data_IF_197643607291
#
_entry.id   IF_197643607291
#
_cell.length_a   1.000
_cell.length_b   1.000
_cell.length_c   1.000
_cell.angle_alpha   90.00
_cell.angle_beta   90.00
_cell.angle_gamma   90.00
#
_symmetry.space_group_name_H-M   'P 1'
#
loop_
_entity.id
_entity.type
_entity.pdbx_description
1 polymer ?
#
# COMPACT_ATOMS: atom_id res chain seq x y z
N UNK A 1 -51.31 15.60 33.00
CA UNK A 1 -49.89 14.61 33.03
C UNK A 1 -49.70 14.36 31.52
N UNK A 2 -49.24 15.22 30.94
CA UNK A 2 -48.70 14.72 29.08
C UNK A 2 -47.67 13.79 29.77
N UNK A 3 -47.57 13.01 29.19
CA UNK A 3 -45.92 11.80 29.04
C UNK A 3 -46.01 12.53 27.65
N UNK A 4 -45.23 13.66 27.64
CA UNK A 4 -43.72 13.57 26.69
C UNK A 4 -43.09 12.76 26.85
N UNK A 5 -43.38 11.43 25.95
CA UNK A 5 -42.59 10.72 25.42
C UNK A 5 -41.10 10.86 24.78
N UNK A 6 -40.05 11.76 24.99
CA UNK A 6 -39.29 12.30 23.95
C UNK A 6 -38.06 11.12 23.69
N UNK A 7 -38.48 10.31 23.04
CA UNK A 7 -37.66 9.79 22.14
C UNK A 7 -36.60 9.95 21.62
N UNK A 8 -35.38 10.10 22.57
CA UNK A 8 -34.18 10.04 21.64
C UNK A 8 -34.14 9.31 20.59
N UNK A 9 -33.58 10.29 18.90
CA UNK A 9 -33.52 9.12 17.99
C UNK A 9 -32.11 8.36 18.46
N UNK A 10 -32.09 6.64 18.36
CA UNK A 10 -31.05 6.28 19.04
C UNK A 10 -30.24 6.61 17.44
N UNK A 11 -29.20 7.28 18.15
CA UNK A 11 -27.96 7.89 17.31
C UNK A 11 -27.65 7.05 16.26
N UNK A 12 -27.94 7.13 14.94
CA UNK A 12 -26.70 6.56 14.24
C UNK A 12 -25.74 6.60 13.93
N UNK A 13 -24.82 7.28 14.74
CA UNK A 13 -23.97 7.66 15.63
C UNK A 13 -23.05 6.53 15.88
N UNK A 14 -23.18 5.22 15.99
CA UNK A 14 -22.46 4.08 16.18
C UNK A 14 -21.52 4.32 15.00
N UNK A 15 -19.99 4.77 15.74
CA UNK A 15 -18.65 4.84 15.03
C UNK A 15 -19.12 3.94 13.42
N UNK A 16 -19.03 4.74 12.29
CA UNK A 16 -18.96 4.60 11.12
C UNK A 16 -17.34 4.36 11.22
N UNK A 17 -17.40 3.00 11.40
CA UNK A 17 -15.86 2.54 11.65
C UNK A 17 -15.81 2.74 9.90
N UNK A 18 -15.27 3.38 9.32
CA UNK A 18 -14.36 3.11 7.49
C UNK A 18 -13.40 1.78 7.58
N UNK A 19 -14.57 0.84 7.39
CA UNK A 19 -14.32 -0.88 7.76
C UNK A 19 -13.32 -0.96 6.58
N UNK A 20 -13.25 -0.37 5.43
CA UNK A 20 -12.52 -0.49 4.61
C UNK A 20 -11.47 0.38 4.43
N UNK A 21 -10.28 0.28 5.13
CA UNK A 21 -8.98 0.08 4.90
C UNK A 21 -8.93 -0.58 3.59
N UNK A 22 -8.18 0.52 2.45
CA UNK A 22 -8.43 -0.34 0.73
C UNK A 22 -7.15 -1.34 1.19
N UNK A 23 -7.69 -2.53 1.49
CA UNK A 23 -6.81 -3.92 1.50
C UNK A 23 -6.44 -3.84 0.16
N UNK A 24 -5.02 -2.96 -0.13
CA UNK A 24 -5.03 -3.46 -1.95
C UNK A 24 -5.08 -4.91 -2.75
N UNK A 25 -5.52 -5.07 -3.30
CA UNK A 25 -5.49 -6.44 -3.97
C UNK A 25 -3.87 -7.17 -3.77
N UNK A 26 -3.60 -6.34 -4.38
CA UNK A 26 -1.66 -6.81 -4.41
C UNK A 26 -1.10 -6.33 -3.51
N UNK A 27 -0.34 -6.97 -2.21
CA UNK A 27 0.45 -6.63 -1.78
C UNK A 27 1.94 -7.29 -2.11
N UNK A 28 2.66 -6.41 -1.85
CA UNK A 28 3.98 -6.93 -2.27
C UNK A 28 4.62 -7.51 -0.86
N UNK A 29 4.92 -8.28 -0.75
CA UNK A 29 5.80 -8.93 0.19
C UNK A 29 6.90 -8.41 0.62
N UNK A 30 7.92 -7.88 1.52
CA UNK A 30 8.98 -7.41 1.63
C UNK A 30 10.25 -8.29 0.87
N UNK A 31 10.22 -9.67 0.58
CA UNK A 31 10.88 -10.07 -0.14
C UNK A 31 11.11 -10.26 -1.29
N UNK A 32 9.98 -9.51 -2.07
CA UNK A 32 10.09 -9.12 -3.24
C UNK A 32 10.72 -7.47 -3.49
N UNK A 33 10.46 -7.10 -2.74
CA UNK A 33 10.84 -5.42 -2.44
C UNK A 33 12.51 -6.19 -2.98
N UNK A 34 13.36 -6.29 -1.98
CA UNK A 34 14.73 -6.71 -1.64
C UNK A 34 15.11 -7.37 -2.76
N UNK A 35 14.09 -8.35 -3.42
CA UNK A 35 14.92 -8.87 -4.65
C UNK A 35 14.89 -7.85 -6.27
N UNK A 36 13.89 -7.42 -5.86
CA UNK A 36 13.77 -6.38 -6.84
C UNK A 36 15.15 -5.32 -7.08
N UNK A 37 15.16 -4.97 -6.02
CA UNK A 37 16.76 -4.31 -5.20
C UNK A 37 18.14 -4.58 -5.66
N UNK A 38 18.09 -6.24 -5.27
CA UNK A 38 19.27 -6.72 -6.00
C UNK A 38 19.79 -7.06 -6.77
N UNK A 39 18.02 -7.28 -7.85
CA UNK A 39 18.19 -7.60 -9.68
C UNK A 39 19.04 -5.91 -10.10
N UNK A 40 17.78 -4.76 -9.56
CA UNK A 40 18.76 -3.54 -10.22
C UNK A 40 20.33 -3.14 -9.79
N UNK A 41 20.76 -3.89 -8.78
CA UNK A 41 22.34 -3.62 -8.26
C UNK A 41 22.97 -4.52 -9.44
N UNK A 42 22.40 -5.53 -9.62
CA UNK A 42 22.98 -6.64 -10.92
C UNK A 42 23.56 -5.63 -12.10
N UNK A 43 22.23 -5.53 -12.78
CA UNK A 43 22.06 -4.61 -13.90
C UNK A 43 22.79 -3.63 -13.98
N UNK A 44 22.89 -2.72 -12.89
CA UNK A 44 24.11 -1.58 -12.49
C UNK A 44 25.53 -1.92 -12.93
N UNK A 45 25.77 -3.07 -12.23
CA UNK A 45 27.36 -3.90 -12.08
C UNK A 45 27.32 -3.96 -13.30
N UNK A 46 26.27 -4.85 -14.14
CA UNK A 46 26.81 -5.65 -15.16
C UNK A 46 27.11 -4.36 -16.57
N UNK A 47 25.97 -3.69 -16.38
CA UNK A 47 26.54 -2.05 -16.94
C UNK A 47 27.44 -1.68 -17.07
N UNK A 48 27.92 -1.03 -15.32
CA UNK A 48 29.49 -0.55 -15.23
C UNK A 48 30.49 -1.27 -15.88
N UNK A 49 30.89 -2.59 -15.38
CA UNK A 49 31.70 -3.22 -16.59
C UNK A 49 31.81 -3.36 -17.71
N UNK A 50 30.69 -3.61 -18.59
CA UNK A 50 30.59 -4.23 -19.66
C UNK A 50 30.10 -3.25 -20.63
N UNK A 51 29.46 -1.89 -19.96
CA UNK A 51 28.65 -1.00 -20.55
C UNK A 51 29.56 -0.25 -21.65
N UNK A 52 30.50 0.25 -21.32
CA UNK A 52 31.42 1.05 -22.35
C UNK A 52 31.63 0.07 -23.82
N UNK A 53 31.50 -1.06 -23.42
CA UNK A 53 31.78 -2.20 -24.77
C UNK A 53 30.31 -2.74 -25.24
N UNK A 54 29.47 -2.50 -24.89
CA UNK A 54 27.86 -2.76 -25.35
C UNK A 54 27.59 -1.54 -26.25
N UNK A 55 27.51 -0.51 -25.32
CA UNK A 55 26.86 0.92 -25.73
C UNK A 55 28.02 1.61 -26.65
N UNK A 56 29.29 0.92 -27.23
CA UNK A 56 30.13 1.28 -27.91
C UNK A 56 30.51 2.77 -27.63
N UNK A 57 30.95 3.31 -26.48
CA UNK A 57 31.08 4.46 -26.22
C UNK A 57 32.57 4.44 -25.47
#
# INVERSE_FOLDING_TARGET
MAQDRVQMPSGMGGLVRYFDEYKSKIVLKPGHIILLCVIVILIMAFLYIYGNRLLGL
#
